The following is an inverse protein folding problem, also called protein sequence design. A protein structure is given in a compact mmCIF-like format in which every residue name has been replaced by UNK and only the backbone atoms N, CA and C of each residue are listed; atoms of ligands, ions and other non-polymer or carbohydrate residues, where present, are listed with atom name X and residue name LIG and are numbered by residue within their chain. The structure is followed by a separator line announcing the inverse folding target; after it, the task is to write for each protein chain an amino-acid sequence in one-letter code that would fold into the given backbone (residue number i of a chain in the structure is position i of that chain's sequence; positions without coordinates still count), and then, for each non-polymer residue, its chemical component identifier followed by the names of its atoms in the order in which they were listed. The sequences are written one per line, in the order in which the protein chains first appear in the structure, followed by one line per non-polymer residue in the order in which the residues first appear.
data_IF_278925641205
#
_entry.id   IF_278925641205
#
_cell.length_a   1.000
_cell.length_b   1.000
_cell.length_c   1.000
_cell.angle_alpha   90.00
_cell.angle_beta   90.00
_cell.angle_gamma   90.00
#
_symmetry.space_group_name_H-M   'P 1'
#
loop_
_entity.id
_entity.type
_entity.pdbx_description
1 polymer ?
#
# COMPACT_ATOMS: atom_id res chain seq x y z
N UNK A 1 21.72 -2.74 25.62
CA UNK A 1 20.39 -2.08 26.27
C UNK A 1 19.18 -1.75 25.35
N UNK A 2 19.54 -1.86 24.40
CA UNK A 2 19.10 -1.37 22.92
C UNK A 2 17.96 -2.67 22.54
N UNK A 3 18.55 -4.02 22.70
CA UNK A 3 18.07 -5.40 22.25
C UNK A 3 17.21 -5.80 23.00
N UNK A 4 17.13 -5.09 24.28
CA UNK A 4 16.05 -5.86 24.95
C UNK A 4 14.42 -5.07 25.47
N UNK A 5 14.80 -3.64 24.64
CA UNK A 5 13.90 -2.96 24.15
C UNK A 5 13.05 -3.46 23.28
N UNK A 6 14.03 -3.30 22.23
CA UNK A 6 12.83 -3.88 20.88
C UNK A 6 12.37 -5.14 20.68
N UNK A 7 12.88 -6.06 21.72
CA UNK A 7 12.05 -7.59 21.50
C UNK A 7 11.17 -7.20 22.57
N UNK A 8 11.14 -6.49 23.39
CA UNK A 8 9.93 -6.50 24.48
C UNK A 8 8.99 -5.90 23.93
N UNK A 9 9.37 -5.04 22.72
CA UNK A 9 8.31 -3.89 21.78
C UNK A 9 7.63 -4.93 21.03
N UNK A 10 8.33 -5.72 20.42
CA UNK A 10 8.09 -6.43 19.21
C UNK A 10 7.14 -7.64 20.02
N UNK A 11 7.29 -7.95 21.29
CA UNK A 11 6.02 -9.44 22.03
C UNK A 11 4.51 -8.39 22.60
N UNK A 12 4.65 -7.33 22.89
CA UNK A 12 3.81 -6.40 23.21
C UNK A 12 3.28 -5.64 21.86
N UNK A 13 3.29 -5.85 20.67
CA UNK A 13 3.04 -5.37 19.67
C UNK A 13 2.58 -7.10 18.87
N UNK A 14 2.81 -8.06 19.12
CA UNK A 14 2.76 -9.21 18.53
C UNK A 14 1.85 -9.79 19.14
N UNK A 15 1.47 -9.75 20.15
CA UNK A 15 0.97 -10.87 21.29
C UNK A 15 -0.39 -9.91 22.52
N UNK A 16 -0.08 -8.30 22.48
CA UNK A 16 -1.05 -7.72 23.22
C UNK A 16 -2.49 -7.63 22.38
N UNK A 17 -3.21 -7.69 23.50
CA UNK A 17 -4.84 -8.21 23.29
C UNK A 17 -4.99 -6.71 23.99
N UNK A 18 -4.72 -5.52 24.59
CA UNK A 18 -4.79 -4.61 25.55
C UNK A 18 -4.50 -3.41 24.75
N UNK A 19 -5.71 -2.68 23.77
CA UNK A 19 -5.69 -1.28 23.10
C UNK A 19 -4.31 -0.05 23.56
N UNK A 20 -4.81 -0.36 25.39
CA UNK A 20 -4.19 0.92 26.29
C UNK A 20 -2.52 0.67 26.33
N UNK A 21 -2.24 -0.83 26.40
CA UNK A 21 -1.33 -1.46 26.15
C UNK A 21 -0.21 -1.16 24.72
N UNK A 22 -0.99 -1.41 23.94
CA UNK A 22 -0.33 -1.29 22.51
C UNK A 22 -0.07 0.08 22.30
N UNK A 23 -1.18 1.51 22.92
CA UNK A 23 -0.50 2.83 22.52
C UNK A 23 0.28 3.24 23.87
N UNK A 24 0.65 2.10 24.62
CA UNK A 24 1.93 2.62 25.65
C UNK A 24 3.23 2.70 24.77
N UNK A 25 2.70 1.06 24.67
CA UNK A 25 4.87 0.71 23.14
C UNK A 25 4.84 1.43 22.33
N UNK A 26 3.46 2.25 21.63
CA UNK A 26 3.15 3.38 20.68
C UNK A 26 4.26 4.50 20.90
N UNK A 27 3.83 5.04 21.99
CA UNK A 27 4.29 6.00 22.31
C UNK A 27 5.44 5.94 23.25
N UNK A 28 5.75 4.58 23.78
CA UNK A 28 7.46 4.64 24.02
C UNK A 28 8.61 4.47 22.98
N UNK A 29 7.95 3.29 21.49
CA UNK A 29 8.77 3.63 20.52
C UNK A 29 8.97 4.95 19.94
N UNK A 30 7.71 6.01 19.57
CA UNK A 30 8.10 7.15 19.38
C UNK A 30 9.21 8.00 20.12
N UNK A 31 8.82 8.10 21.77
CA UNK A 31 9.96 8.58 22.40
C UNK A 31 11.27 8.57 22.05
N UNK A 32 11.18 7.25 22.15
CA UNK A 32 12.70 6.34 22.15
C UNK A 32 13.33 6.25 20.67
N UNK A 33 12.76 7.28 19.75
CA UNK A 33 13.21 6.92 18.21
C UNK A 33 13.44 5.56 17.66
N UNK A 34 12.66 4.55 18.05
CA UNK A 34 13.26 3.14 17.57
C UNK A 34 12.78 2.92 16.09
N UNK A 35 13.68 3.46 15.32
CA UNK A 35 13.52 3.53 13.74
C UNK A 35 13.75 2.18 13.23
N UNK A 36 12.51 0.87 13.29
CA UNK A 36 12.89 -0.42 12.83
C UNK A 36 11.12 -0.42 12.37
N UNK A 37 11.34 -0.84 10.79
CA UNK A 37 10.36 -0.92 10.11
C UNK A 37 9.50 -2.42 10.34
N UNK A 38 10.00 -3.50 10.62
CA UNK A 38 9.75 -4.70 11.23
C UNK A 38 8.77 -4.58 12.18
N UNK A 39 9.45 -3.88 13.06
CA UNK A 39 8.38 -4.04 14.42
C UNK A 39 7.20 -2.67 14.41
N UNK A 40 7.49 -1.81 13.25
CA UNK A 40 6.50 -1.24 12.46
C UNK A 40 5.28 -2.03 12.15
N UNK A 41 5.66 -2.89 10.81
CA UNK A 41 4.88 -3.74 10.37
C UNK A 41 3.69 -4.83 11.41
N UNK A 42 4.68 -4.78 12.56
CA UNK A 42 4.01 -6.20 13.28
C UNK A 42 3.06 -5.33 14.45
N UNK A 43 3.26 -4.46 14.62
CA UNK A 43 2.46 -2.81 15.60
C UNK A 43 0.93 -3.00 14.52
N UNK A 44 1.12 -2.67 13.12
CA UNK A 44 -0.16 -2.09 12.10
C UNK A 44 -0.72 -3.62 11.77
N UNK A 45 0.10 -4.96 11.96
CA UNK A 45 -1.14 -6.02 11.47
C UNK A 45 -1.48 -6.61 13.16
N UNK A 46 -1.34 -6.37 14.19
CA UNK A 46 -2.02 -6.05 15.46
C UNK A 46 -3.69 -6.60 15.12
N UNK A 47 -4.40 -7.39 15.57
CA UNK A 47 -5.74 -7.67 15.15
C UNK A 47 -6.40 -6.94 16.31
N UNK A 48 -5.66 -6.51 17.33
CA UNK A 48 -6.74 -5.49 18.50
C UNK A 48 -6.72 -4.13 18.08
N UNK A 49 -6.00 -3.62 17.23
CA UNK A 49 -5.83 -2.30 16.43
C UNK A 49 -7.18 -1.98 15.55
N UNK A 50 -8.02 -1.49 16.02
CA UNK A 50 -8.74 -0.78 15.06
C UNK A 50 -8.57 0.19 13.96
N UNK A 51 -9.89 0.08 13.05
CA UNK A 51 -9.25 0.81 11.36
C UNK A 51 -8.91 2.05 11.85
N UNK A 52 -9.28 2.68 12.75
CA UNK A 52 -8.45 4.18 13.20
C UNK A 52 -7.41 4.23 13.71
N UNK A 53 -6.91 3.43 14.66
CA UNK A 53 -5.80 3.58 15.36
C UNK A 53 -4.71 3.35 13.87
N UNK A 54 -5.24 2.09 13.64
CA UNK A 54 -3.80 1.90 12.01
C UNK A 54 -3.77 3.14 11.63
N UNK A 55 -4.95 3.61 11.05
CA UNK A 55 -4.21 4.98 9.96
C UNK A 55 -4.06 5.98 10.83
N UNK A 56 -4.04 6.14 12.58
CA UNK A 56 -3.40 6.83 13.40
C UNK A 56 -1.89 6.66 13.73
N UNK A 57 -1.76 5.55 13.69
CA UNK A 57 -0.62 5.31 13.78
C UNK A 57 0.53 5.05 12.65
N UNK A 58 0.03 5.08 11.58
CA UNK A 58 0.62 4.80 10.11
C UNK A 58 1.29 6.61 9.98
N UNK A 59 0.18 7.18 9.83
CA UNK A 59 0.08 8.32 9.95
C UNK A 59 1.66 9.14 10.85
N UNK A 60 1.50 8.41 12.16
CA UNK A 60 2.36 9.17 12.71
C UNK A 60 3.50 8.79 12.45
N UNK A 61 3.98 7.49 12.48
CA UNK A 61 4.93 6.65 12.22
C UNK A 61 5.99 7.25 10.99
N UNK A 62 5.00 7.50 9.94
CA UNK A 62 5.31 7.78 8.17
C UNK A 62 5.61 9.54 8.51
N UNK A 63 5.47 9.98 9.59
CA UNK A 63 5.66 11.64 9.69
C UNK A 63 6.78 11.99 10.53
N UNK A 64 7.28 10.99 11.61
CA UNK A 64 8.25 10.69 12.70
C UNK A 64 9.54 9.96 12.08
N UNK A 65 9.33 8.45 11.40
CA UNK A 65 9.87 8.43 10.52
C UNK A 65 9.77 8.41 8.59
N UNK A 66 10.13 9.37 8.14
CA UNK A 66 10.04 9.76 6.81
C UNK A 66 11.10 8.79 6.40
N UNK A 67 11.99 8.54 6.59
CA UNK A 67 12.77 7.62 5.91
C UNK A 67 11.97 6.39 5.42
N UNK A 68 11.24 5.95 6.40
CA UNK A 68 11.03 4.71 6.10
C UNK A 68 8.87 4.61 5.57
N UNK A 69 8.65 6.57 5.47
CA UNK A 69 6.91 6.31 5.06
C UNK A 69 6.54 5.79 3.74
N UNK A 70 7.22 5.81 3.10
CA UNK A 70 6.78 5.12 1.51
C UNK A 70 6.55 3.35 2.03
N UNK A 71 7.30 2.39 2.45
CA UNK A 71 7.08 1.75 3.08
C UNK A 71 5.96 1.35 4.38
N UNK A 72 6.28 2.08 4.89
CA UNK A 72 4.48 2.25 6.12
C UNK A 72 3.33 2.46 5.22
N UNK A 73 3.21 3.36 4.41
CA UNK A 73 1.84 3.69 3.83
C UNK A 73 2.01 2.00 3.07
N UNK A 74 2.31 1.55 2.52
CA UNK A 74 2.11 0.40 1.70
C UNK A 74 1.89 -0.97 2.36
N UNK A 75 2.54 -0.62 3.58
CA UNK A 75 2.24 -1.85 4.38
C UNK A 75 0.78 -1.03 5.01
N UNK A 76 0.43 -0.21 5.38
CA UNK A 76 -0.76 -0.21 5.87
C UNK A 76 -1.99 -0.20 4.50
N UNK A 77 -1.59 0.06 3.56
CA UNK A 77 -2.66 -0.43 2.81
C UNK A 77 -3.24 -1.69 2.78
N UNK A 78 -1.93 -2.58 2.78
CA UNK A 78 -2.61 -4.34 2.70
C UNK A 78 -3.18 -4.74 3.85
N UNK A 79 -2.86 -4.06 5.22
CA UNK A 79 -3.42 -4.61 6.41
C UNK A 79 -4.63 -3.91 6.28
N UNK A 80 -5.35 -2.89 5.68
CA UNK A 80 -6.27 -2.51 5.44
C UNK A 80 -7.53 -3.34 4.75
N UNK A 81 -6.78 -3.54 3.24
CA UNK A 81 -7.20 -4.91 2.49
C UNK A 81 -7.94 -6.00 3.19
N UNK A 82 -7.29 -6.27 4.06
CA UNK A 82 -7.49 -7.57 4.78
C UNK A 82 -8.70 -7.33 5.90
N UNK A 83 -8.79 -6.10 6.07
CA UNK A 83 -10.25 -6.03 7.57
C UNK A 83 -11.68 -6.38 6.64
N UNK A 84 -12.47 -6.50 7.57
CA UNK A 84 -13.52 -6.96 6.66
C UNK A 84 -15.10 -6.42 5.96
N UNK A 85 -14.70 -5.18 5.14
CA UNK A 85 -15.52 -4.25 4.75
C UNK A 85 -14.82 -3.86 3.33
N UNK A 86 -15.70 -4.65 2.43
CA UNK A 86 -14.13 -4.52 1.05
C UNK A 86 -13.99 -3.41 0.21
N UNK A 87 -15.32 -2.11 0.02
CA UNK A 87 -15.10 -1.28 -0.71
C UNK A 87 -14.71 -0.06 -0.20
N UNK A 88 -15.16 0.20 1.48
CA UNK A 88 -14.61 1.44 2.14
C UNK A 88 -12.94 1.40 2.41
N UNK A 89 -12.46 -0.01 3.18
CA UNK A 89 -11.69 -1.02 2.93
C UNK A 89 -10.48 -0.43 1.53
N UNK A 90 -11.10 -0.25 0.24
CA UNK A 90 -10.43 -0.34 -0.72
C UNK A 90 -9.89 1.00 -1.26
N UNK A 91 -10.80 1.88 -1.26
CA UNK A 91 -10.52 3.25 -1.55
C UNK A 91 -9.62 3.70 -0.72
N UNK A 92 -9.52 3.25 1.28
CA UNK A 92 -8.28 3.78 1.77
C UNK A 92 -6.96 3.25 1.40
N UNK A 93 -7.32 2.15 1.01
CA UNK A 93 -5.81 1.22 0.26
C UNK A 93 -5.59 1.97 -0.85
N UNK A 94 -6.09 2.56 -1.52
CA UNK A 94 -5.99 2.84 -3.21
C UNK A 94 -5.45 4.79 -1.99
N UNK A 95 -5.68 5.38 -1.52
CA UNK A 95 -5.12 6.20 -0.59
C UNK A 95 -3.96 6.14 -0.08
N UNK A 96 -3.45 4.79 0.59
CA UNK A 96 -2.13 4.52 1.10
C UNK A 96 -1.31 4.32 -0.17
N UNK A 97 -1.55 3.43 -0.83
CA UNK A 97 -0.70 3.44 -2.20
C UNK A 97 -0.57 4.83 -2.96
N UNK A 98 -1.31 5.60 -3.04
CA UNK A 98 -1.28 6.84 -3.67
C UNK A 98 0.18 7.55 -2.64
N UNK A 99 -0.31 7.78 -1.38
CA UNK A 99 0.65 7.99 -0.45
C UNK A 99 2.56 7.31 -0.62
N UNK A 100 2.67 6.12 -0.54
CA UNK A 100 3.66 5.56 -0.57
C UNK A 100 4.23 5.59 -1.72
N UNK A 101 3.38 5.78 -3.06
CA UNK A 101 4.26 5.80 -4.65
C UNK A 101 4.58 7.54 -4.48
N UNK A 102 3.98 8.26 -4.39
CA UNK A 102 4.78 9.93 -4.14
C UNK A 102 5.69 9.91 -3.17
N UNK A 103 5.97 9.15 -1.77
CA UNK A 103 7.09 9.04 -1.02
C UNK A 103 8.53 8.50 -2.09
N UNK A 104 7.94 7.79 -2.63
CA UNK A 104 9.06 7.26 -3.29
C UNK A 104 8.31 6.20 -4.87
N UNK A 105 8.93 7.43 -5.59
CA UNK A 105 8.24 7.01 -6.93
C UNK A 105 9.15 6.30 -7.93
N UNK A 106 10.32 5.49 -7.28
CA UNK A 106 11.03 4.79 -7.62
C UNK A 106 10.76 3.02 -7.43
N UNK A 107 9.86 3.22 -6.30
CA UNK A 107 8.87 1.77 -5.80
C UNK A 107 8.06 1.42 -7.19
N UNK A 108 8.25 0.66 -7.58
CA UNK A 108 6.79 0.25 -8.16
C UNK A 108 5.62 -0.73 -8.30
N UNK A 109 6.01 -1.36 -6.65
CA UNK A 109 4.89 -1.96 -5.88
C UNK A 109 3.67 -1.17 -6.16
N UNK A 110 3.76 0.05 -5.65
CA UNK A 110 2.24 0.75 -5.04
C UNK A 110 1.03 0.67 -6.69
N UNK A 111 1.66 0.91 -7.57
CA UNK A 111 0.70 1.03 -8.56
C UNK A 111 0.76 -0.14 -9.23
N UNK A 112 1.35 -1.50 -9.13
CA UNK A 112 1.09 -3.11 -9.32
C UNK A 112 0.14 -3.37 -8.31
N UNK A 113 -0.16 -2.64 -7.44
CA UNK A 113 -0.72 -3.56 -6.17
C UNK A 113 -2.27 -2.37 -6.43
N UNK A 114 -2.09 -1.25 -6.44
CA UNK A 114 -3.31 -0.29 -7.17
C UNK A 114 -3.80 -0.99 -8.42
N UNK A 115 -3.41 -1.84 -9.71
CA UNK A 115 -3.93 -2.41 -10.34
C UNK A 115 -4.74 -3.88 -9.81
N UNK A 116 -4.24 -4.28 -8.65
CA UNK A 116 -4.72 -5.36 -7.88
C UNK A 116 -6.10 -5.19 -6.99
N UNK A 117 -6.49 -4.15 -6.92
CA UNK A 117 -7.51 -3.47 -6.10
C UNK A 117 -8.70 -3.24 -7.51
N UNK A 118 -8.59 -3.06 -8.51
CA UNK A 118 -9.66 -3.19 -9.41
C UNK A 118 -10.39 -3.72 -9.13
N UNK A 119 -11.81 -3.99 -8.95
CA UNK A 119 -13.12 -4.76 -8.73
C UNK A 119 -13.34 -5.33 -10.27
N UNK A 120 -13.36 -6.72 -10.45
CA UNK A 120 -14.08 -7.31 -11.59
C UNK A 120 -15.47 -7.42 -11.59
N UNK A 121 -16.12 -7.48 -10.44
CA UNK A 121 -17.81 -7.56 -10.23
C UNK A 121 -18.24 -6.67 -10.68
N UNK A 122 -17.59 -4.85 -10.79
CA UNK A 122 -18.18 -3.82 -10.81
C UNK A 122 -18.14 -2.98 -12.09
N UNK A 123 -18.87 -2.65 -13.07
CA UNK A 123 -18.05 -1.70 -14.32
C UNK A 123 -16.98 -1.08 -13.97
N UNK A 124 -15.84 -0.68 -15.27
CA UNK A 124 -14.90 0.85 -14.88
C UNK A 124 -15.26 1.95 -14.60
N UNK A 125 -16.20 2.16 -14.32
CA UNK A 125 -17.52 3.80 -14.26
C UNK A 125 -17.59 3.88 -12.81
N UNK A 126 -17.58 2.45 -12.21
CA UNK A 126 -17.37 2.35 -10.80
C UNK A 126 -16.31 3.18 -9.97
N UNK A 127 -16.47 4.40 -9.01
CA UNK A 127 -15.80 5.20 -8.39
C UNK A 127 -14.32 4.50 -8.08
N UNK A 128 -13.84 3.97 -7.38
CA UNK A 128 -12.89 2.85 -7.06
C UNK A 128 -11.89 2.39 -8.48
N UNK A 129 -12.46 2.32 -9.34
CA UNK A 129 -12.29 1.32 -10.64
C UNK A 129 -11.79 2.76 -11.17
N UNK A 130 -12.22 3.68 -11.69
CA UNK A 130 -12.15 4.71 -12.42
C UNK A 130 -10.80 5.65 -11.85
N UNK A 131 -10.86 5.32 -9.99
CA UNK A 131 -9.58 6.00 -9.63
C UNK A 131 -8.23 5.26 -9.56
N UNK A 132 -8.80 3.91 -9.41
CA UNK A 132 -7.55 3.10 -9.95
C UNK A 132 -6.59 2.72 -11.33
N UNK A 133 -7.72 3.03 -12.40
CA UNK A 133 -6.93 3.59 -13.54
C UNK A 133 -6.12 4.58 -14.18
N UNK A 134 -7.22 5.29 -13.24
CA UNK A 134 -6.33 7.49 -13.11
C UNK A 134 -5.54 7.40 -12.94
N UNK A 135 -4.84 6.89 -11.46
CA UNK A 135 -3.40 6.86 -10.71
C UNK A 135 -2.91 5.77 -11.67
N UNK A 136 -2.89 4.76 -11.77
CA UNK A 136 -1.83 4.00 -12.98
C UNK A 136 -1.50 4.53 -14.18
N UNK A 137 -2.28 5.11 -14.83
CA UNK A 137 -2.34 5.92 -16.05
C UNK A 137 -1.60 6.95 -15.88
N UNK A 138 -2.34 7.99 -15.16
CA UNK A 138 -0.93 9.05 -14.72
C UNK A 138 0.45 8.61 -14.06
N UNK A 139 0.78 7.73 -13.70
CA UNK A 139 1.65 7.35 -12.76
C UNK A 139 2.88 6.37 -13.87
N UNK A 140 2.34 6.00 -14.61
CA UNK A 140 3.46 4.95 -15.51
C UNK A 140 4.43 5.81 -16.22
N UNK A 141 4.37 6.79 -16.41
CA UNK A 141 5.38 7.51 -17.37
C UNK A 141 6.43 7.69 -16.48
N UNK A 142 6.52 7.61 -15.01
CA UNK A 142 7.50 7.60 -14.07
C UNK A 142 8.26 6.58 -13.66
N UNK A 143 7.40 5.25 -14.16
CA UNK A 143 7.96 3.89 -13.30
C UNK A 143 8.96 3.33 -14.24
N UNK A 144 9.97 2.90 -14.10
CA UNK A 144 11.28 1.78 -14.57
C UNK A 144 10.50 0.47 -15.09
N UNK A 145 9.03 -0.14 -15.09
CA UNK A 145 8.84 -1.21 -14.79
C UNK A 145 7.84 -0.98 -15.79
N UNK A 146 7.88 -0.26 -16.50
CA UNK A 146 6.43 0.39 -17.55
C UNK A 146 5.49 -1.05 -18.31
N UNK A 147 6.30 -2.13 -18.63
CA UNK A 147 6.01 -3.25 -19.62
C UNK A 147 5.09 -4.13 -18.49
N UNK A 148 5.35 -4.60 -16.86
CA UNK A 148 4.46 -4.91 -15.95
C UNK A 148 3.39 -4.21 -15.65
N UNK A 149 3.28 -2.60 -16.01
CA UNK A 149 1.96 -1.99 -15.24
C UNK A 149 1.42 -2.29 -16.68
N UNK A 150 1.93 -1.50 -17.95
CA UNK A 150 0.91 -1.85 -19.59
C UNK A 150 0.06 -3.02 -19.26
N UNK A 151 1.10 -4.50 -19.31
CA UNK A 151 0.84 -5.91 -18.93
C UNK A 151 -0.56 -5.42 -18.17
N UNK A 152 -0.73 -5.21 -16.84
CA UNK A 152 -1.94 -5.26 -16.18
C UNK A 152 -2.94 -4.16 -16.33
N UNK A 153 -2.60 -3.36 -16.77
CA UNK A 153 -3.80 -2.43 -17.30
C UNK A 153 -4.59 -2.87 -18.61
N UNK A 154 -3.74 -3.85 -19.62
CA UNK A 154 -4.13 -4.33 -20.74
C UNK A 154 -5.03 -5.87 -20.09
N UNK A 155 -4.67 -6.03 -18.60
CA UNK A 155 -6.14 -7.79 -18.35
C UNK A 155 -7.16 -6.93 -17.99
N UNK A 156 -7.04 -5.67 -17.21
CA UNK A 156 -8.13 -4.99 -16.90
C UNK A 156 -9.13 -4.42 -17.97
N UNK A 157 -8.22 -3.58 -18.74
CA UNK A 157 -9.00 -3.30 -20.02
C UNK A 157 -9.93 -4.52 -20.82
N UNK A 158 -9.00 -5.53 -20.81
CA UNK A 158 -9.73 -6.52 -22.02
C UNK A 158 -11.09 -7.27 -20.69
N UNK A 159 -10.89 -7.31 -19.51
CA UNK A 159 -12.21 -8.08 -18.89
C UNK A 159 -13.13 -6.81 -18.66
N UNK A 160 -12.74 -6.01 -18.54
CA UNK A 160 -13.64 -4.46 -18.88
C UNK A 160 -14.39 -4.45 -20.30
N UNK A 161 -14.01 -5.32 -20.91
CA UNK A 161 -14.79 -5.42 -22.77
C UNK A 161 -14.49 -4.39 -23.76
N UNK A 162 -13.31 -3.18 -22.81
CA UNK A 162 -12.49 -2.33 -24.10
C UNK A 162 -11.36 -2.98 -24.61
N UNK A 163 -11.27 -3.59 -25.81
CA UNK A 163 -10.20 -4.21 -26.76
C UNK A 163 -9.74 -3.65 -27.10
N UNK A 164 -9.71 -2.07 -27.72
CA UNK A 164 -8.96 -1.59 -28.32
C UNK A 164 -8.17 -0.93 -27.44
N UNK A 165 -8.53 -0.38 -26.32
CA UNK A 165 -7.45 -0.24 -25.14
C UNK A 165 -6.38 -1.12 -24.25
N UNK A 166 -6.84 -2.61 -24.45
CA UNK A 166 -6.27 -3.59 -24.31
C UNK A 166 -5.30 -3.75 -24.94
N UNK A 167 -5.59 -3.48 -26.25
CA UNK A 167 -4.52 -3.80 -27.39
C UNK A 167 -3.83 -2.53 -27.45
N UNK A 168 -3.68 -1.56 -26.95
CA UNK A 168 -2.73 -0.50 -27.01
C UNK A 168 -2.36 -0.54 -25.62
N UNK A 169 -1.95 -1.22 -24.93
CA UNK A 169 -1.95 -1.46 -23.40
C UNK A 169 -0.62 -2.29 -23.71
N UNK A 170 -1.08 -3.29 -24.64
CA UNK A 170 -0.46 -4.75 -25.23
C UNK A 170 0.78 -4.02 -25.60
N UNK A 171 0.74 -3.43 -26.82
CA UNK A 171 1.65 -2.91 -27.68
C UNK A 171 2.78 -1.76 -27.04
N UNK A 172 2.03 -1.09 -26.13
CA UNK A 172 2.80 -0.23 -25.05
C UNK A 172 4.11 -1.28 -24.39
N UNK A 173 3.17 -2.24 -23.53
CA UNK A 173 4.21 -3.39 -22.92
C UNK A 173 4.69 -3.93 -23.71
N UNK A 174 4.49 -4.49 -24.96
CA UNK A 174 5.62 -5.00 -25.32
C UNK A 174 7.27 -4.47 -25.83
N UNK A 175 6.70 -3.24 -26.01
CA UNK A 175 7.42 -2.03 -26.82
C UNK A 175 8.50 -1.58 -25.41
N UNK A 176 7.82 -1.76 -24.20
CA UNK A 176 8.97 -1.01 -23.01
C UNK A 176 9.76 -2.33 -22.50
N UNK A 177 8.96 -3.92 -23.23
CA UNK A 177 9.90 -4.83 -22.47
C UNK A 177 11.06 -5.23 -23.29
N UNK A 178 10.81 -4.53 -25.02
CA UNK A 178 12.37 -4.24 -25.11
C UNK A 178 13.38 -3.62 -24.82
N UNK A 179 13.07 -2.63 -24.00
CA UNK A 179 14.02 -1.59 -23.59
C UNK A 179 13.94 -1.87 -21.99
N UNK A 180 13.57 -2.34 -21.27
CA UNK A 180 13.75 -2.54 -20.13
C UNK A 180 14.54 -3.87 -19.56
N UNK A 181 15.14 -4.95 -20.61
CA UNK A 181 15.95 -5.86 -20.44
C UNK A 181 17.39 -5.59 -21.09
#
# INVERSE_FOLDING_TARGET
MHSNLKSNLEKIFQYSRNPDELFDAFQLLIFKKVNDLELFKILLANPTISKDELLMFSEKLAKDFSDLAGDIYLWTSRVIENKTNQTECMDIALHYLKKSWLTNKFNNEPLLRACSLFNFEYDIDFPLNKNVIAFVEESVNYVKIKSKIYYSLAIIYKKAGLKEKSRECEMLAEKWASVED
#
